data_IF_703626689101
#
_entry.id   IF_703626689101
#
_cell.length_a   1.000
_cell.length_b   1.000
_cell.length_c   1.000
_cell.angle_alpha   90.00
_cell.angle_beta   90.00
_cell.angle_gamma   90.00
#
_symmetry.space_group_name_H-M   'P 1'
#
loop_
_entity.id
_entity.type
_entity.pdbx_description
1 polymer ?
#
# COMPACT_ATOMS: atom_id res chain seq x y z
N UNK A 1 -6.18 8.63 -9.56
CA UNK A 1 -6.80 7.96 -8.84
C UNK A 1 -5.73 6.86 -9.11
N UNK A 2 -5.74 6.32 -7.79
CA UNK A 2 -4.69 5.42 -6.60
C UNK A 2 -5.73 3.85 -7.66
N UNK A 3 -5.39 3.17 -8.37
CA UNK A 3 -5.88 2.16 -9.28
C UNK A 3 -6.33 1.09 -8.09
N UNK A 4 -4.67 1.25 -7.34
CA UNK A 4 -4.66 -0.08 -6.50
C UNK A 4 -5.62 -0.53 -5.54
N UNK A 5 -6.69 0.75 -5.12
CA UNK A 5 -7.64 0.09 -4.37
C UNK A 5 -9.19 0.12 -4.86
N UNK A 6 -9.02 -0.91 -6.66
CA UNK A 6 -10.11 -0.75 -6.83
C UNK A 6 -10.81 -1.96 -6.45
N UNK A 7 -12.60 -1.18 -6.17
CA UNK A 7 -13.24 -2.49 -4.81
C UNK A 7 -13.47 -3.72 -6.10
N UNK A 8 -13.79 -3.62 -7.31
CA UNK A 8 -13.67 -4.97 -8.28
C UNK A 8 -12.57 -5.66 -8.04
N UNK A 9 -11.33 -5.05 -8.45
CA UNK A 9 -10.04 -6.36 -8.30
C UNK A 9 -9.94 -6.65 -7.05
N UNK A 10 -9.92 -6.01 -5.92
CA UNK A 10 -9.66 -6.39 -4.34
C UNK A 10 -11.09 -7.71 -4.40
N UNK A 11 -11.93 -7.12 -4.74
CA UNK A 11 -13.47 -8.62 -4.14
C UNK A 11 -13.26 -9.53 -5.32
N UNK A 12 -12.28 -9.59 -6.23
CA UNK A 12 -12.83 -10.40 -7.25
C UNK A 12 -11.74 -11.24 -7.13
N UNK A 13 -10.29 -10.63 -6.30
CA UNK A 13 -9.01 -11.40 -6.27
C UNK A 13 -9.61 -11.85 -5.05
N UNK A 14 -10.18 -11.77 -3.94
CA UNK A 14 -10.46 -12.50 -2.61
C UNK A 14 -11.33 -13.30 -2.83
N UNK A 15 -12.40 -13.28 -4.14
CA UNK A 15 -13.19 -14.46 -4.34
C UNK A 15 -12.61 -16.09 -5.06
N UNK A 16 -11.20 -15.60 -5.79
CA UNK A 16 -10.10 -16.53 -6.21
C UNK A 16 -8.80 -17.09 -4.67
N UNK A 17 -9.43 -16.41 -3.43
CA UNK A 17 -8.59 -16.85 -2.32
C UNK A 17 -7.08 -16.21 -2.65
N UNK A 18 -6.86 -15.28 -3.56
CA UNK A 18 -5.84 -14.57 -3.69
C UNK A 18 -5.63 -13.30 -2.77
N UNK A 19 -4.55 -13.24 -2.29
CA UNK A 19 -3.38 -12.58 -1.41
C UNK A 19 -3.46 -11.32 -1.96
N UNK A 20 -4.47 -10.23 -0.94
CA UNK A 20 -4.19 -8.59 -1.33
C UNK A 20 -3.54 -7.65 -0.59
N UNK A 21 -2.60 -7.36 -1.36
CA UNK A 21 -2.00 -6.58 0.07
C UNK A 21 -1.76 -4.85 -0.60
N UNK A 22 -1.71 -4.17 -0.05
CA UNK A 22 -1.33 -2.54 -0.09
C UNK A 22 0.16 -2.01 0.06
N UNK A 23 1.21 -2.24 -0.37
CA UNK A 23 2.93 -2.04 -0.61
C UNK A 23 2.54 -0.35 -0.75
N UNK A 24 3.64 0.28 -0.50
CA UNK A 24 3.66 1.67 0.07
C UNK A 24 2.41 2.34 -0.26
N UNK A 25 2.09 2.42 0.66
CA UNK A 25 0.23 2.61 0.43
C UNK A 25 0.22 4.57 0.69
N UNK A 26 -0.54 5.38 0.06
CA UNK A 26 -0.63 6.65 0.58
C UNK A 26 -1.61 6.88 0.58
N UNK A 27 -2.66 7.79 0.95
CA UNK A 27 -4.32 8.17 1.18
C UNK A 27 -4.29 9.79 1.56
N UNK A 28 -5.25 10.32 0.56
CA UNK A 28 -5.68 11.26 -0.34
C UNK A 28 -7.16 11.29 0.77
N UNK A 29 -7.29 12.50 0.15
CA UNK A 29 -9.19 12.77 1.28
C UNK A 29 -9.84 11.82 0.77
N UNK A 30 -9.91 10.15 0.61
CA UNK A 30 -10.48 9.34 0.99
C UNK A 30 -11.06 8.80 2.53
N UNK A 31 -10.62 9.64 3.76
CA UNK A 31 -11.06 9.79 5.05
C UNK A 31 -12.30 9.78 5.64
N UNK A 32 -12.91 10.94 5.55
CA UNK A 32 -14.44 11.26 5.55
C UNK A 32 -15.45 10.82 4.79
N UNK A 33 -16.81 10.80 5.42
CA UNK A 33 -17.75 10.73 5.12
C UNK A 33 -18.32 9.22 4.68
N UNK A 34 -19.68 9.55 3.17
CA UNK A 34 -19.61 8.28 2.68
C UNK A 34 -18.57 7.38 2.24
N UNK A 35 -17.22 7.82 1.51
CA UNK A 35 -15.78 7.82 0.71
C UNK A 35 -15.53 7.20 1.93
N UNK A 36 -15.20 7.30 3.37
CA UNK A 36 -14.53 6.57 4.31
C UNK A 36 -15.36 5.21 4.72
N UNK A 37 -16.74 5.14 4.32
CA UNK A 37 -17.26 3.70 4.75
C UNK A 37 -17.32 2.65 3.54
N UNK A 38 -17.06 3.50 2.13
CA UNK A 38 -16.64 2.73 1.19
C UNK A 38 -15.13 2.01 1.33
N UNK A 39 -14.42 2.86 1.84
CA UNK A 39 -13.17 2.64 2.13
C UNK A 39 -13.09 1.25 3.36
N UNK A 40 -13.66 1.58 4.13
CA UNK A 40 -13.71 0.58 5.36
C UNK A 40 -14.53 -1.01 4.48
N UNK A 41 -15.57 -1.47 3.82
CA UNK A 41 -16.20 -2.40 3.15
C UNK A 41 -15.10 -2.74 2.15
N UNK A 42 -13.87 -1.94 1.72
CA UNK A 42 -12.90 -2.33 0.12
C UNK A 42 -11.88 -3.22 1.42
N UNK A 43 -11.51 -2.36 2.12
CA UNK A 43 -10.36 -2.19 2.46
C UNK A 43 -10.37 -3.83 4.00
N UNK A 44 -11.02 -4.22 4.24
CA UNK A 44 -11.57 -5.70 5.28
C UNK A 44 -11.45 -6.59 4.33
N UNK A 45 -11.28 -6.59 3.00
CA UNK A 45 -10.79 -7.67 2.20
C UNK A 45 -9.22 -7.60 1.79
N UNK A 46 -8.77 -6.74 2.24
CA UNK A 46 -7.04 -6.99 2.65
C UNK A 46 -6.41 -8.07 3.22
N UNK A 47 -5.16 -8.04 3.25
CA UNK A 47 -4.66 -9.33 3.83
C UNK A 47 -3.31 -8.22 4.75
N UNK A 48 -3.25 -7.02 3.95
CA UNK A 48 -2.51 -6.30 4.99
C UNK A 48 -2.09 -4.98 4.39
N UNK A 49 -1.85 -4.31 4.93
CA UNK A 49 -1.45 -2.62 4.54
C UNK A 49 -0.30 -2.37 5.05
N UNK A 50 0.86 -1.88 3.71
CA UNK A 50 2.09 -1.08 4.33
C UNK A 50 2.02 0.34 3.62
N UNK A 51 1.74 1.17 4.53
CA UNK A 51 2.57 2.94 4.54
C UNK A 51 3.27 3.21 3.48
N UNK A 52 4.03 4.02 3.03
CA UNK A 52 5.55 4.59 2.68
C UNK A 52 5.42 5.47 3.84
N UNK A 53 4.86 5.95 4.55
CA UNK A 53 5.26 6.64 5.80
C UNK A 53 4.29 6.67 7.24
N UNK A 54 5.37 7.14 8.22
CA UNK A 54 4.47 6.73 9.52
C UNK A 54 3.01 7.78 9.59
N UNK A 55 3.49 8.94 9.44
CA UNK A 55 1.82 9.82 9.19
C UNK A 55 0.65 9.12 8.64
N UNK A 56 0.85 7.84 7.33
CA UNK A 56 -0.27 7.46 6.96
C UNK A 56 -0.91 6.54 7.90
N UNK A 57 -0.01 5.88 9.32
CA UNK A 57 -0.16 4.69 9.73
C UNK A 57 -2.09 4.54 10.44
N UNK A 58 -1.82 5.92 11.48
CA UNK A 58 -2.97 6.18 12.12
C UNK A 58 -4.43 6.14 11.09
N UNK A 59 -3.84 6.56 10.36
CA UNK A 59 -4.86 6.79 9.17
C UNK A 59 -5.55 5.43 8.49
N UNK A 60 -4.31 4.80 7.90
CA UNK A 60 -4.97 3.46 7.61
C UNK A 60 -5.04 2.54 8.45
N UNK A 61 -4.98 2.75 9.83
CA UNK A 61 -5.30 2.05 11.35
C UNK A 61 -6.98 1.94 11.45
N UNK A 62 -7.27 3.27 11.03
CA UNK A 62 -8.85 3.60 11.34
C UNK A 62 -9.54 2.98 10.46
N UNK A 63 -9.11 2.60 9.23
CA UNK A 63 -9.67 2.06 8.10
C UNK A 63 -10.00 0.58 7.93
N UNK A 64 -9.19 -0.01 8.69
CA UNK A 64 -9.42 -1.15 8.75
C UNK A 64 -9.70 -2.09 10.20
N UNK A 65 -10.09 -3.63 9.99
CA UNK A 65 -10.26 -4.98 10.71
C UNK A 65 -9.13 -4.54 11.73
N UNK A 66 -8.61 -4.94 12.98
CA UNK A 66 -7.69 -5.17 13.83
C UNK A 66 -6.97 -5.86 13.46
N UNK A 67 -7.82 -7.25 12.76
CA UNK A 67 -7.02 -8.58 12.40
C UNK A 67 -5.83 -8.30 11.19
N UNK A 68 -6.49 -7.32 10.29
CA UNK A 68 -5.29 -6.81 9.34
C UNK A 68 -4.46 -6.18 9.44
N UNK A 69 -2.96 -6.10 9.10
CA UNK A 69 -2.03 -5.95 9.68
C UNK A 69 -1.26 -4.55 9.25
N UNK A 70 -1.40 -3.35 9.89
CA UNK A 70 -0.84 -2.20 9.39
C UNK A 70 0.65 -2.00 9.84
N UNK A 71 1.37 -2.08 9.13
CA UNK A 71 3.03 -2.03 9.19
C UNK A 71 3.80 -1.05 8.50
N UNK A 72 4.26 0.30 8.89
CA UNK A 72 4.95 1.06 7.69
C UNK A 72 6.58 0.88 7.23
N UNK A 73 6.10 0.73 6.04
CA UNK A 73 7.63 -0.03 5.15
C UNK A 73 8.26 1.28 4.55
N UNK A 74 7.87 2.28 4.44
CA UNK A 74 8.19 2.96 3.38
C UNK A 74 8.10 2.83 1.80
N UNK A 75 8.45 3.39 1.22
CA UNK A 75 8.39 3.87 -0.06
C UNK A 75 9.47 3.31 -1.26
N UNK A 76 8.81 3.05 -2.08
CA UNK A 76 9.66 1.64 -3.21
C UNK A 76 10.11 2.93 -4.19
N UNK A 77 9.91 3.68 -4.19
CA UNK A 77 10.53 5.37 -4.95
C UNK A 77 12.06 5.03 -4.48
N UNK A 78 12.34 4.70 -3.19
CA UNK A 78 13.51 5.11 -2.55
C UNK A 78 14.80 3.93 -3.13
N UNK A 79 13.98 2.54 -3.29
CA UNK A 79 14.62 1.44 -3.49
C UNK A 79 14.96 1.48 -5.35
N UNK A 80 14.18 2.41 -5.60
CA UNK A 80 14.42 2.63 -7.55
C UNK A 80 15.92 3.52 -7.52
N UNK A 81 15.82 4.50 -6.43
CA UNK A 81 17.35 5.10 -6.12
C UNK A 81 18.39 4.73 -6.25
N UNK A 82 18.02 3.86 -4.82
CA UNK A 82 19.29 3.22 -4.33
C UNK A 82 19.81 2.18 -5.78
N UNK A 83 19.08 1.43 -6.09
CA UNK A 83 19.02 0.61 -7.18
C UNK A 83 19.77 0.97 -8.24
N UNK A 84 19.56 2.43 -8.60
CA UNK A 84 20.52 2.99 -10.21
C UNK A 84 21.77 3.25 -9.89
N UNK A 85 22.12 3.47 -7.65
CA UNK A 85 22.73 4.15 -7.46
C UNK A 85 23.78 3.11 -7.35
N UNK A 86 24.00 1.58 -7.11
CA UNK A 86 24.56 0.73 -7.13
C UNK A 86 24.62 -0.15 -8.58
N UNK A 87 23.84 0.09 -9.52
CA UNK A 87 24.11 -0.13 -10.96
C UNK A 87 25.11 0.68 -11.67
N UNK A 88 24.93 2.02 -11.23
CA UNK A 88 26.38 2.71 -11.66
C UNK A 88 27.94 2.81 -10.92
N UNK A 89 27.66 2.31 -9.81
CA UNK A 89 28.80 2.11 -9.31
C UNK A 89 29.45 0.85 -9.71
N UNK A 90 29.02 -0.59 -9.84
CA UNK A 90 29.40 -1.57 -10.51
C UNK A 90 29.91 -1.03 -11.88
N UNK A 91 29.15 -0.18 -12.74
CA UNK A 91 29.84 -0.36 -13.93
C UNK A 91 31.39 0.82 -13.74
N UNK A 92 31.62 1.47 -13.01
CA UNK A 92 32.73 2.42 -12.62
C UNK A 92 33.82 1.68 -11.73
N UNK A 93 33.36 0.16 -11.16
CA UNK A 93 34.48 -0.51 -10.71
C UNK A 93 35.05 -1.83 -11.94
N UNK A 94 34.09 -1.98 -12.90
CA UNK A 94 34.63 -2.32 -13.71
C UNK A 94 35.57 -1.51 -15.23
N UNK A 95 35.76 -0.47 -14.92
CA UNK A 95 36.23 0.05 -15.88
C UNK A 95 37.60 0.24 -14.69
#
# INVERSE_FOLDING_TARGET
MAWDTWPNLVISANRFNTKVVLGSAVIGNRKKGIMGKLTKSVFKHLDGIFPSHESFYDVFRSLVPDQIPVKVLGDTRFDSVLKKIEDNAKILKNL
#
